data_IF_860349396902
#
_entry.id   IF_860349396902
#
_cell.length_a   1.000
_cell.length_b   1.000
_cell.length_c   1.000
_cell.angle_alpha   90.00
_cell.angle_beta   90.00
_cell.angle_gamma   90.00
#
_symmetry.space_group_name_H-M   'P 1'
#
loop_
_entity.id
_entity.type
_entity.pdbx_description
1 polymer ?
#
# COMPACT_ATOMS: atom_id res chain seq x y z
N UNK A 1 -23.20 -11.24 3.60
CA UNK A 1 -21.47 -10.40 3.87
C UNK A 1 -21.60 -9.26 3.08
N UNK A 2 -21.52 -8.14 3.94
CA UNK A 2 -21.90 -6.89 2.97
C UNK A 2 -20.88 -6.53 1.97
N UNK A 3 -21.82 -6.27 0.62
CA UNK A 3 -21.58 -6.47 -0.19
C UNK A 3 -20.69 -4.60 -1.01
N UNK A 4 -20.37 -4.11 0.41
CA UNK A 4 -19.84 -2.71 0.06
C UNK A 4 -18.83 -3.11 -0.55
N UNK A 5 -18.56 -1.94 -1.82
CA UNK A 5 -17.58 -1.72 -2.70
C UNK A 5 -16.82 -0.65 -1.76
N UNK A 6 -15.77 -1.43 -2.41
CA UNK A 6 -14.22 -0.29 -1.81
C UNK A 6 -13.87 0.87 -2.24
N UNK A 7 -13.66 2.20 -1.77
CA UNK A 7 -13.41 3.54 -1.74
C UNK A 7 -12.51 4.01 -0.87
N UNK A 8 -12.06 4.81 -1.45
CA UNK A 8 -11.03 5.98 -0.76
C UNK A 8 -11.67 7.57 -0.40
N UNK A 9 -11.78 7.80 0.89
CA UNK A 9 -11.93 9.21 1.58
C UNK A 9 -11.13 10.17 1.00
N UNK A 10 -11.36 11.59 0.08
CA UNK A 10 -10.31 12.63 0.16
C UNK A 10 -10.92 13.55 0.96
N UNK A 11 -9.92 14.02 1.92
CA UNK A 11 -9.59 15.66 2.34
C UNK A 11 -8.57 16.66 2.26
N UNK A 12 -8.56 17.56 1.97
CA UNK A 12 -7.76 18.55 1.74
C UNK A 12 -7.60 19.99 3.09
N UNK A 13 -6.10 19.65 3.77
CA UNK A 13 -6.04 20.42 4.60
C UNK A 13 -4.69 21.16 4.69
N UNK A 14 -5.15 22.28 4.05
CA UNK A 14 -4.02 22.93 3.19
C UNK A 14 -3.61 22.55 2.07
N UNK A 15 -2.00 22.51 2.39
CA UNK A 15 -1.53 21.72 1.25
C UNK A 15 -0.99 20.14 1.47
N UNK A 16 -1.58 19.66 2.17
CA UNK A 16 -1.80 17.94 2.21
C UNK A 16 -2.93 17.86 2.05
N UNK A 17 -3.10 16.18 1.30
CA UNK A 17 -4.04 15.55 0.87
C UNK A 17 -3.73 14.28 1.79
N UNK A 18 -5.66 13.99 1.95
CA UNK A 18 -5.43 12.66 2.73
C UNK A 18 -6.12 12.00 2.51
N UNK A 19 -5.43 10.90 2.13
CA UNK A 19 -6.50 9.37 1.69
C UNK A 19 -6.70 8.66 2.10
N UNK A 20 -8.31 8.52 2.75
CA UNK A 20 -8.18 7.36 3.56
C UNK A 20 -8.69 5.94 3.10
N UNK A 21 -8.47 5.06 3.17
CA UNK A 21 -8.93 3.57 3.00
C UNK A 21 -9.94 3.41 3.62
N UNK A 22 -11.49 3.01 3.15
CA UNK A 22 -12.97 3.48 3.51
C UNK A 22 -13.44 2.08 2.83
N UNK A 23 -13.14 1.25 3.62
CA UNK A 23 -13.98 -0.11 3.19
C UNK A 23 -13.56 -1.02 4.49
N UNK A 24 -13.76 -0.26 5.84
CA UNK A 24 -13.12 -1.14 6.80
C UNK A 24 -14.32 -2.34 7.58
N UNK A 25 -15.53 -2.15 7.16
CA UNK A 25 -16.25 -3.85 7.62
C UNK A 25 -15.97 -4.95 7.04
N UNK A 26 -14.73 -4.83 6.19
CA UNK A 26 -13.64 -5.80 5.14
C UNK A 26 -12.81 -5.61 5.32
N UNK A 27 -12.01 -4.99 6.53
CA UNK A 27 -10.55 -4.84 7.29
C UNK A 27 -10.18 -4.12 6.03
N UNK A 28 -10.31 -3.12 5.18
CA UNK A 28 -9.88 -2.65 4.13
C UNK A 28 -9.57 -3.57 3.21
N UNK A 29 -9.66 -4.88 2.84
CA UNK A 29 -9.59 -5.06 1.85
C UNK A 29 -9.56 -4.46 0.21
N UNK A 30 -8.46 -4.67 0.00
CA UNK A 30 -9.01 -4.23 -1.57
C UNK A 30 -9.27 -4.84 -3.10
N UNK A 31 -10.70 -4.28 -3.08
CA UNK A 31 -11.45 -5.03 -4.54
C UNK A 31 -11.00 -4.34 -6.14
N UNK A 32 -11.50 -4.64 -6.62
CA UNK A 32 -10.90 -3.58 -7.74
C UNK A 32 -11.51 -2.20 -7.70
N UNK A 33 -12.48 -1.80 -7.02
CA UNK A 33 -13.02 -0.22 -7.00
C UNK A 33 -12.04 0.73 -5.90
N UNK A 34 -11.38 -0.11 -4.42
CA UNK A 34 -10.63 0.36 -4.23
C UNK A 34 -9.43 0.85 -4.47
N UNK A 35 -8.74 0.06 -5.30
CA UNK A 35 -7.74 -0.11 -6.45
C UNK A 35 -7.65 1.11 -7.32
N UNK A 36 -9.11 0.93 -7.98
CA UNK A 36 -9.48 2.06 -9.03
C UNK A 36 -9.08 3.71 -8.62
N UNK A 37 -9.99 3.85 -7.33
CA UNK A 37 -10.38 4.50 -6.66
C UNK A 37 -9.04 6.03 -6.05
N UNK A 38 -8.16 4.47 -5.18
CA UNK A 38 -6.86 4.90 -5.04
C UNK A 38 -6.05 5.66 -6.04
N UNK A 39 -6.07 4.82 -7.04
CA UNK A 39 -5.17 5.41 -8.26
C UNK A 39 -5.66 6.48 -8.65
N UNK A 40 -6.92 6.96 -8.85
CA UNK A 40 -7.41 8.20 -9.34
C UNK A 40 -7.30 9.21 -8.09
N UNK A 41 -7.52 8.96 -7.13
CA UNK A 41 -7.03 10.11 -5.85
C UNK A 41 -5.10 10.55 -5.91
N UNK A 42 -4.79 9.42 -6.20
CA UNK A 42 -3.50 9.34 -6.47
C UNK A 42 -2.58 10.66 -7.79
N UNK A 43 -3.48 10.06 -8.75
CA UNK A 43 -3.13 11.21 -9.91
C UNK A 43 -4.32 12.26 -9.79
N UNK A 44 -5.09 12.71 -8.88
CA UNK A 44 -5.59 14.09 -8.16
C UNK A 44 -4.66 14.65 -7.64
N UNK A 45 -3.94 13.77 -6.94
CA UNK A 45 -2.68 14.36 -5.59
C UNK A 45 -2.07 15.19 -6.91
N UNK A 46 -1.46 14.14 -7.78
CA UNK A 46 -0.13 14.58 -8.71
C UNK A 46 -0.14 15.95 -9.42
N UNK A 47 -1.19 15.80 -10.30
CA UNK A 47 -1.76 17.08 -10.87
C UNK A 47 -2.04 18.01 -10.49
N UNK A 48 -1.99 18.27 -8.99
CA UNK A 48 -2.70 19.65 -8.11
C UNK A 48 -1.43 20.26 -7.79
N UNK A 49 -1.11 21.26 -8.56
CA UNK A 49 -0.33 21.95 -7.71
C UNK A 49 -0.27 22.77 -6.32
N UNK A 50 -1.19 22.87 -6.01
CA UNK A 50 -1.63 23.52 -4.47
C UNK A 50 -0.76 22.62 -3.76
N UNK A 51 -1.38 20.98 -4.04
CA UNK A 51 -0.82 20.19 -3.02
C UNK A 51 0.64 19.72 -2.64
N UNK A 52 1.03 19.52 -1.64
CA UNK A 52 2.65 19.31 -1.70
C UNK A 52 3.03 18.56 -0.89
N UNK A 53 2.00 17.38 -0.33
CA UNK A 53 2.47 16.24 0.20
C UNK A 53 0.76 15.23 0.47
N UNK A 54 1.30 13.98 0.53
CA UNK A 54 -0.31 13.08 0.68
C UNK A 54 -0.02 12.13 1.28
N UNK A 55 -0.80 11.77 2.52
CA UNK A 55 -0.70 11.16 3.52
C UNK A 55 -1.88 10.09 3.29
N UNK A 56 -1.47 8.81 2.95
CA UNK A 56 -2.28 7.17 2.63
C UNK A 56 -2.48 7.16 4.53
N UNK A 57 -4.21 6.77 4.62
CA UNK A 57 -3.99 6.16 5.96
C UNK A 57 -5.32 5.18 6.19
N UNK A 58 -5.95 4.03 6.68
CA UNK A 58 -7.17 3.76 6.68
C UNK A 58 -8.02 4.08 7.83
N UNK A 59 -9.43 4.01 7.90
CA UNK A 59 -10.47 3.86 8.28
C UNK A 59 -10.80 2.42 9.07
N UNK A 60 -11.34 2.80 10.56
CA UNK A 60 -11.57 1.22 11.55
C UNK A 60 -10.34 1.06 12.03
N UNK A 61 -9.84 -0.07 12.18
CA UNK A 61 -8.90 -0.66 13.25
C UNK A 61 -7.90 -1.40 12.50
N UNK A 62 -7.81 -1.48 11.21
CA UNK A 62 -6.73 -2.55 10.64
C UNK A 62 -6.63 -1.43 9.21
N UNK A 63 -5.13 -1.16 8.80
CA UNK A 63 -4.49 -0.83 8.17
C UNK A 63 -5.63 -0.88 6.39
N UNK A 64 -5.30 -2.67 6.14
CA UNK A 64 -5.31 -3.55 4.96
C UNK A 64 -5.11 -4.72 4.80
N UNK A 65 -6.23 -5.86 5.20
CA UNK A 65 -6.01 -7.18 5.24
C UNK A 65 -5.78 -7.82 3.82
N UNK A 66 -5.04 -6.72 2.50
CA UNK A 66 -4.39 -7.14 1.58
C UNK A 66 -5.36 -7.64 0.51
N UNK A 67 -5.31 -7.90 -0.44
CA UNK A 67 -6.07 -8.06 -2.08
C UNK A 67 -7.22 -9.12 -1.54
N UNK A 68 -8.33 -8.55 -1.79
CA UNK A 68 -9.61 -9.21 -1.78
C UNK A 68 -9.57 -10.45 -2.93
N UNK A 69 -9.17 -11.12 -3.00
CA UNK A 69 -8.80 -12.24 -3.89
C UNK A 69 -10.09 -13.25 -4.45
N UNK A 70 -11.42 -12.84 -3.51
CA UNK A 70 -12.49 -13.56 -4.12
C UNK A 70 -12.88 -12.86 -5.13
N UNK A 71 -12.56 -11.39 -5.02
CA UNK A 71 -13.45 -10.73 -5.89
C UNK A 71 -12.38 -10.52 -6.85
N UNK A 72 -10.95 -10.32 -6.93
CA UNK A 72 -10.18 -9.54 -7.88
C UNK A 72 -9.88 -11.04 -8.57
N UNK A 73 -9.69 -12.04 -8.37
CA UNK A 73 -9.69 -13.40 -9.35
C UNK A 73 -10.44 -13.76 -10.71
N UNK A 74 -11.52 -12.91 -10.83
CA UNK A 74 -12.03 -13.19 -11.99
C UNK A 74 -11.47 -12.12 -13.07
N UNK A 75 -11.17 -11.06 -12.03
CA UNK A 75 -10.50 -9.46 -13.16
C UNK A 75 -9.00 -9.90 -13.28
N UNK A 76 -8.49 -10.35 -12.91
CA UNK A 76 -6.87 -10.38 -12.96
C UNK A 76 -7.14 -10.42 -14.58
N UNK A 77 -7.55 -11.66 -15.41
CA UNK A 77 -7.32 -11.55 -16.86
C UNK A 77 -7.87 -10.19 -17.78
N UNK A 78 -8.31 -9.58 -16.81
CA UNK A 78 -9.21 -8.11 -17.59
C UNK A 78 -8.77 -7.25 -17.18
N UNK A 79 -7.41 -7.18 -16.37
CA UNK A 79 -6.25 -5.99 -16.33
C UNK A 79 -6.57 -4.88 -14.89
N UNK A 80 -7.05 -5.88 -14.28
CA UNK A 80 -7.46 -4.84 -12.82
C UNK A 80 -6.05 -3.90 -12.28
N UNK A 81 -5.19 -4.71 -12.47
CA UNK A 81 -3.90 -3.71 -12.33
C UNK A 81 -2.93 -2.96 -13.63
N UNK A 82 -3.84 -3.07 -14.64
CA UNK A 82 -3.42 -2.01 -15.60
C UNK A 82 -3.97 -0.28 -15.41
N UNK A 83 -3.12 0.30 -15.33
CA UNK A 83 -3.34 1.52 -15.10
C UNK A 83 -2.84 2.28 -16.34
N UNK A 84 -3.81 3.25 -17.24
CA UNK A 84 -3.22 4.04 -17.93
C UNK A 84 -1.75 4.92 -18.31
N UNK A 85 -1.33 5.34 -18.77
CA UNK A 85 -0.03 5.69 -18.92
C UNK A 85 -0.56 7.42 -18.13
N UNK A 86 -1.72 8.22 -17.57
CA UNK A 86 -1.72 9.16 -16.90
C UNK A 86 -2.28 9.27 -15.23
N UNK A 87 -2.77 7.64 -15.22
CA UNK A 87 -2.77 7.21 -13.69
C UNK A 87 -1.21 6.86 -13.06
N UNK A 88 -1.61 7.05 -11.87
CA UNK A 88 -0.39 6.70 -10.69
C UNK A 88 -0.81 4.84 -10.14
N UNK A 89 -0.02 4.41 -10.91
CA UNK A 89 -0.18 2.94 -10.10
C UNK A 89 0.01 2.91 -8.60
N UNK A 90 -1.05 2.81 -7.49
CA UNK A 90 -0.56 3.20 -5.87
C UNK A 90 0.88 2.38 -5.49
N UNK A 91 0.95 1.34 -6.28
CA UNK A 91 1.97 0.58 -6.15
C UNK A 91 3.53 0.79 -6.33
N UNK A 92 3.54 2.00 -7.47
CA UNK A 92 4.52 2.21 -8.20
C UNK A 92 5.63 1.62 -8.94
N UNK A 93 5.07 0.68 -9.75
CA UNK A 93 5.79 -1.02 -10.15
C UNK A 93 6.29 -0.52 -11.27
N UNK A 94 4.91 0.16 -12.11
CA UNK A 94 5.24 0.23 -13.61
C UNK A 94 4.76 1.71 -13.71
N UNK A 95 4.53 2.34 -14.63
CA UNK A 95 3.75 3.63 -15.59
C UNK A 95 4.27 5.00 -14.59
N UNK A 96 3.11 5.90 -14.62
CA UNK A 96 3.90 6.93 -14.11
C UNK A 96 3.63 7.05 -12.79
N UNK A 97 5.06 7.74 -12.65
CA UNK A 97 5.51 7.98 -10.44
C UNK A 97 5.01 9.00 -10.37
N UNK A 98 4.64 9.05 -8.72
CA UNK A 98 4.71 10.56 -7.76
C UNK A 98 5.52 11.03 -7.97
N UNK A 99 5.61 12.72 -8.27
CA UNK A 99 7.07 13.03 -8.03
C UNK A 99 7.01 13.86 -6.64
N UNK A 100 5.72 14.27 -6.19
CA UNK A 100 5.59 14.79 -4.67
C UNK A 100 5.71 13.75 -3.47
N UNK A 101 6.04 14.20 -2.38
CA UNK A 101 6.15 13.37 -1.52
C UNK A 101 4.66 12.43 -0.43
N UNK A 102 5.22 11.18 -0.79
CA UNK A 102 4.34 10.60 -0.16
C UNK A 102 4.05 9.41 1.27
N UNK A 103 3.41 10.51 2.38
CA UNK A 103 3.81 9.35 3.69
C UNK A 103 2.34 8.18 3.61
N UNK A 104 2.57 7.03 4.46
CA UNK A 104 1.72 5.94 5.10
C UNK A 104 1.42 5.55 6.02
N UNK A 105 0.73 6.24 6.62
CA UNK A 105 -0.20 5.63 8.20
C UNK A 105 -0.41 4.45 8.62
N UNK A 106 -0.15 3.39 9.17
CA UNK A 106 -0.92 2.01 9.32
C UNK A 106 -0.78 1.73 10.68
N UNK A 107 -2.10 1.03 11.17
CA UNK A 107 -2.51 0.21 12.31
C UNK A 107 -3.04 -1.19 12.09
N UNK A 108 -3.29 -1.87 13.18
CA UNK A 108 -3.80 -2.91 13.08
C UNK A 108 -3.38 -3.99 11.86
N UNK A 109 -3.59 -4.47 10.64
CA UNK A 109 -3.40 -5.15 9.98
C UNK A 109 -2.65 -4.66 8.63
N UNK A 110 -1.60 -5.20 8.17
CA UNK A 110 -1.03 -4.50 7.11
C UNK A 110 -0.35 -5.40 6.46
N UNK A 111 -1.48 -6.14 5.80
CA UNK A 111 -0.44 -7.46 5.15
C UNK A 111 -0.14 -7.07 3.19
N UNK A 112 0.18 -7.95 3.07
CA UNK A 112 0.46 -8.55 1.84
C UNK A 112 0.67 -6.75 0.77
N UNK A 113 -0.43 -6.75 -0.26
CA UNK A 113 -0.26 -5.42 -0.58
C UNK A 113 -0.23 -4.70 0.03
N UNK A 114 -0.84 -4.08 1.02
CA UNK A 114 -0.57 -2.92 2.37
C UNK A 114 1.19 -2.93 2.62
N UNK A 115 1.80 -4.16 2.74
CA UNK A 115 3.20 -3.75 3.18
C UNK A 115 3.90 -3.57 1.51
N UNK A 116 3.82 -3.65 -0.02
CA UNK A 116 4.24 -3.00 -0.72
C UNK A 116 3.65 -1.52 -0.84
N UNK A 117 2.51 -0.76 -0.60
CA UNK A 117 2.16 0.00 -0.24
C UNK A 117 2.71 1.11 0.69
N UNK A 118 3.05 0.65 1.53
CA UNK A 118 3.93 1.33 2.72
C UNK A 118 5.54 0.95 2.74
N UNK A 119 6.20 0.48 1.32
CA UNK A 119 7.14 0.25 1.37
C UNK A 119 7.62 1.40 -0.31
N UNK A 120 6.33 1.79 -0.75
CA UNK A 120 6.79 2.83 -2.11
C UNK A 120 6.43 4.10 -1.06
N UNK A 121 5.92 4.37 0.02
CA UNK A 121 6.13 5.69 0.87
C UNK A 121 7.36 6.20 0.66
N UNK A 122 7.64 7.46 0.73
CA UNK A 122 8.96 8.20 1.49
C UNK A 122 9.31 8.38 3.11
N UNK A 123 7.58 8.40 3.42
CA UNK A 123 8.14 8.23 5.20
C UNK A 123 6.69 7.56 5.32
N UNK A 124 7.03 6.24 6.42
CA UNK A 124 5.84 5.76 6.88
C UNK A 124 6.08 5.90 8.70
N UNK A 125 4.44 5.24 9.22
CA UNK A 125 4.65 5.38 10.30
C UNK A 125 3.50 3.96 10.49
N UNK A 126 3.87 3.44 11.81
CA UNK A 126 2.93 2.32 12.19
C UNK A 126 2.79 2.56 13.63
N UNK A 127 1.52 2.42 13.83
CA UNK A 127 1.30 2.26 15.51
C UNK A 127 1.66 0.83 16.37
N UNK A 128 1.74 1.12 17.19
CA UNK A 128 2.32 0.11 17.55
C UNK A 128 2.08 -1.36 18.22
N UNK A 129 0.34 -1.49 17.91
CA UNK A 129 -0.41 -2.29 17.59
C UNK A 129 -0.32 -3.34 15.71
N UNK A 130 0.63 -2.52 15.14
CA UNK A 130 0.41 -2.56 13.76
C UNK A 130 1.63 -4.17 13.61
N UNK A 131 0.60 -5.18 12.97
CA UNK A 131 0.95 -6.47 12.43
C UNK A 131 1.16 -6.54 10.80
N UNK A 132 2.51 -7.05 10.42
CA UNK A 132 2.31 -7.01 9.03
C UNK A 132 3.08 -8.48 8.45
N UNK A 133 2.37 -9.21 7.52
CA UNK A 133 2.67 -10.44 7.18
C UNK A 133 2.74 -10.24 5.17
N UNK A 134 3.74 -10.83 4.65
CA UNK A 134 3.84 -11.10 3.32
C UNK A 134 3.27 -12.22 2.93
N UNK A 135 2.04 -13.00 3.44
CA UNK A 135 1.51 -13.93 3.18
C UNK A 135 0.77 -14.25 1.72
N UNK A 136 1.65 -13.94 0.55
CA UNK A 136 1.15 -14.30 -0.89
C UNK A 136 1.84 -15.65 -0.55
N UNK A 137 2.96 -15.87 -0.82
CA UNK A 137 3.32 -17.36 -0.75
C UNK A 137 2.88 -18.58 -0.02
N UNK A 138 1.89 -18.18 0.94
CA UNK A 138 1.10 -19.33 1.27
C UNK A 138 -0.07 -19.55 1.09
N UNK A 139 -0.67 -18.87 -0.02
CA UNK A 139 -1.43 -18.89 -1.28
C UNK A 139 -0.59 -19.53 -2.63
N UNK A 140 0.32 -19.75 -2.56
CA UNK A 140 0.95 -19.86 -3.95
C UNK A 140 0.87 -18.88 -4.78
N UNK A 141 1.02 -17.59 -4.21
CA UNK A 141 1.28 -16.06 -5.27
C UNK A 141 2.49 -15.74 -4.74
N UNK A 142 3.37 -14.72 -5.85
CA UNK A 142 4.36 -14.07 -5.34
C UNK A 142 4.00 -12.67 -5.09
N UNK A 143 4.32 -11.94 -4.25
CA UNK A 143 4.71 -10.45 -4.13
C UNK A 143 4.70 -9.85 -5.46
N UNK A 144 3.74 -9.18 -5.72
CA UNK A 144 3.76 -8.12 -7.49
C UNK A 144 3.75 -7.07 -7.05
N UNK A 145 3.55 -6.11 -6.22
CA UNK A 145 3.46 -4.33 -5.68
C UNK A 145 5.16 -4.15 -5.40
N UNK A 146 5.63 -4.99 -5.26
CA UNK A 146 7.09 -4.35 -5.23
C UNK A 146 8.23 -4.57 -4.00
N UNK A 147 7.64 -5.74 -3.13
CA UNK A 147 7.72 -5.77 -1.72
C UNK A 147 9.48 -6.78 -1.89
N UNK A 148 9.42 -7.53 -3.53
CA UNK A 148 10.80 -8.42 -3.91
C UNK A 148 11.98 -7.50 -3.67
N UNK A 149 11.41 -6.14 -4.39
CA UNK A 149 12.87 -5.28 -4.73
C UNK A 149 12.75 -4.21 -3.14
N UNK A 150 11.79 -3.46 -3.16
CA UNK A 150 11.59 -2.63 -2.09
C UNK A 150 11.72 -2.99 -0.94
N UNK A 151 11.82 -4.23 -0.30
CA UNK A 151 11.66 -4.99 0.95
C UNK A 151 13.24 -4.96 1.21
N UNK A 152 13.97 -5.79 0.06
CA UNK A 152 15.01 -6.41 0.19
C UNK A 152 16.19 -4.94 0.46
N UNK A 153 15.78 -4.25 -0.46
CA UNK A 153 16.75 -2.76 0.00
C UNK A 153 16.43 -2.11 1.19
N UNK A 154 15.28 -2.42 2.10
CA UNK A 154 14.41 -1.65 2.85
C UNK A 154 15.35 -2.64 4.37
N UNK A 155 15.17 -3.71 3.98
CA UNK A 155 15.42 -4.56 5.77
C UNK A 155 17.22 -5.16 5.16
N UNK A 156 17.59 -5.17 4.37
CA UNK A 156 18.83 -6.09 3.71
C UNK A 156 18.19 -7.54 3.12
N UNK A 157 19.02 -8.21 2.12
CA UNK A 157 18.49 -9.51 1.78
C UNK A 157 17.71 -10.57 2.96
N UNK A 158 18.79 -10.67 3.81
CA UNK A 158 18.59 -11.81 4.40
C UNK A 158 16.94 -11.69 5.53
N UNK A 159 16.86 -10.55 5.65
CA UNK A 159 15.90 -9.96 7.06
C UNK A 159 14.40 -10.17 6.05
N UNK A 160 14.58 -9.70 4.58
CA UNK A 160 13.72 -9.53 3.81
C UNK A 160 13.22 -10.83 3.53
N UNK A 161 13.97 -11.95 2.77
CA UNK A 161 14.06 -13.38 2.64
C UNK A 161 13.58 -13.99 3.44
N UNK A 162 13.26 -13.48 4.91
CA UNK A 162 13.12 -14.42 5.98
C UNK A 162 11.18 -14.33 6.06
N UNK A 163 11.07 -13.10 5.36
CA UNK A 163 9.30 -12.88 5.71
C UNK A 163 8.88 -12.97 4.17
N UNK A 164 9.71 -12.59 3.05
CA UNK A 164 9.24 -12.77 1.91
C UNK A 164 9.03 -14.56 1.65
N UNK A 165 9.47 -15.35 2.07
CA UNK A 165 9.63 -16.83 1.64
C UNK A 165 8.56 -17.43 2.62
N UNK A 166 8.31 -17.26 3.97
CA UNK A 166 7.60 -17.95 5.06
C UNK A 166 6.51 -17.43 5.31
N UNK A 167 6.48 -16.06 4.70
CA UNK A 167 4.66 -15.63 4.95
C UNK A 167 4.45 -15.39 6.42
N UNK A 168 5.83 -15.11 7.47
CA UNK A 168 5.61 -14.92 8.95
C UNK A 168 4.96 -14.10 9.13
N UNK A 169 4.31 -13.49 10.51
CA UNK A 169 4.23 -11.71 10.56
C UNK A 169 4.74 -11.67 11.49
N UNK A 170 4.97 -10.37 11.37
CA UNK A 170 6.16 -9.74 12.57
C UNK A 170 5.36 -8.03 13.08
N UNK A 171 6.06 -7.73 13.99
CA UNK A 171 4.95 -6.50 14.48
C UNK A 171 5.80 -5.37 14.13
N UNK A 172 5.42 -3.97 14.77
CA UNK A 172 5.89 -2.69 14.38
C UNK A 172 7.26 -2.48 15.08
N UNK A 173 7.52 -3.37 15.82
CA UNK A 173 9.17 -2.92 16.61
C UNK A 173 10.04 -3.74 15.65
N UNK A 174 9.77 -5.02 14.98
CA UNK A 174 10.51 -5.68 14.24
C UNK A 174 10.42 -4.95 12.88
N UNK A 175 9.69 -4.13 12.15
CA UNK A 175 9.38 -3.42 11.30
C UNK A 175 10.52 -2.02 11.25
N UNK A 176 10.42 -1.41 12.48
CA UNK A 176 11.14 -0.26 12.61
C UNK A 176 12.60 -0.52 12.68
N UNK A 177 13.08 -1.83 13.09
CA UNK A 177 14.17 -2.21 13.56
C UNK A 177 14.75 -2.60 11.73
N UNK A 178 13.97 -2.99 11.05
CA UNK A 178 14.32 -3.46 9.45
C UNK A 178 14.37 -2.19 8.40
N UNK A 179 13.30 -1.38 8.98
CA UNK A 179 12.97 -0.57 7.90
C UNK A 179 13.29 1.08 7.88
N UNK A 180 13.89 1.40 9.20
CA UNK A 180 14.35 2.60 9.75
C UNK A 180 15.26 3.35 9.11
N UNK A 181 16.25 2.51 8.20
CA UNK A 181 17.60 3.11 7.51
C UNK A 181 16.97 3.30 6.25
N UNK A 182 15.55 2.96 5.52
CA UNK A 182 15.44 2.83 4.14
C UNK A 182 16.13 4.51 3.80
N UNK A 183 17.00 4.59 2.91
CA UNK A 183 17.37 6.04 1.83
C UNK A 183 16.25 6.27 1.23
N UNK A 184 16.19 8.10 0.64
CA UNK A 184 14.79 8.09 0.01
C UNK A 184 15.35 7.91 -1.46
N UNK A 185 14.21 6.94 -1.88
CA UNK A 185 14.40 5.93 -2.97
C UNK A 185 13.97 6.88 -4.77
N UNK A 186 13.43 8.37 -4.37
CA UNK A 186 13.25 9.11 -5.56
C UNK A 186 14.08 9.89 -5.58
N UNK A 187 15.07 10.10 -6.97
CA UNK A 187 15.72 10.54 -7.31
C UNK A 187 14.70 12.30 -7.14
N UNK A 188 15.49 13.11 -6.39
CA UNK A 188 15.28 14.05 -6.80
C UNK A 188 15.48 15.18 -8.56
#
# INVERSE_FOLDING_TARGET
MSNQEGKVSRETRRHIFLIGLDRAAKRNAFDSHMIKDLSLALTEYENNDALRCAVIFAHGDHFTAGLDLVELQPKLATGVFDFSENEINPWGTVGRKLTKPLIVAVQGYCYTAGIELFLNADITIASENTQFAQMEVQRGILPFGGATARFTQAAGWAKAMRYLLTGDSFDAKAAFDMISAQPCNRTC
#
